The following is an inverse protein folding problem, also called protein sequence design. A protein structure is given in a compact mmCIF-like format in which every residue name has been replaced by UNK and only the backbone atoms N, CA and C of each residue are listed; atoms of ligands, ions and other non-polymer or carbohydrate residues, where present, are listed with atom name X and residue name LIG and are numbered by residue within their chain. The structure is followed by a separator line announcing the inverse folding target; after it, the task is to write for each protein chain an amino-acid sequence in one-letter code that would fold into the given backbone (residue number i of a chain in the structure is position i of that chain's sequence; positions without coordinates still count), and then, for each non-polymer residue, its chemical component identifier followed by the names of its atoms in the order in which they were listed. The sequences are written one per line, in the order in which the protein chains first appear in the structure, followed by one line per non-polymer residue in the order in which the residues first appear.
data_IF_087963928846
#
_entry.id   IF_087963928846
#
_cell.length_a   1.000
_cell.length_b   1.000
_cell.length_c   1.000
_cell.angle_alpha   90.00
_cell.angle_beta   90.00
_cell.angle_gamma   90.00
#
_symmetry.space_group_name_H-M   'P 1'
#
loop_
_entity.id
_entity.type
_entity.pdbx_description
1 polymer ?
#
# COMPACT_ATOMS: atom_id res chain seq x y z
N UNK A 1 3.46 32.82 27.33
CA UNK A 1 4.48 32.41 26.99
C UNK A 1 4.26 30.86 27.95
N UNK A 2 4.35 29.84 26.89
CA UNK A 2 4.16 28.43 27.47
C UNK A 2 5.27 27.73 27.01
N UNK A 3 6.56 27.32 27.61
CA UNK A 3 7.82 27.28 27.17
C UNK A 3 7.58 25.78 26.89
N UNK A 4 7.22 24.75 26.19
CA UNK A 4 7.60 23.88 25.80
C UNK A 4 8.42 23.45 25.25
N UNK A 5 9.59 22.91 26.33
CA UNK A 5 11.02 22.26 25.60
C UNK A 5 11.46 21.38 24.31
N UNK A 6 11.87 21.81 23.58
CA UNK A 6 12.96 20.69 22.63
C UNK A 6 12.38 19.03 23.15
N UNK A 7 12.13 18.56 21.97
CA UNK A 7 11.71 17.06 22.52
C UNK A 7 12.22 16.19 20.88
N UNK A 8 13.90 15.97 20.45
CA UNK A 8 14.11 15.00 19.39
C UNK A 8 13.44 14.24 20.28
N UNK A 9 11.63 13.48 19.77
CA UNK A 9 11.65 12.32 20.08
C UNK A 9 12.07 11.19 19.59
N UNK A 10 12.59 10.34 19.90
CA UNK A 10 13.09 9.13 19.80
C UNK A 10 11.27 8.54 18.89
N UNK A 11 11.88 7.74 17.34
CA UNK A 11 10.73 6.71 17.06
C UNK A 11 10.57 6.01 18.28
N UNK A 12 9.35 5.74 18.49
CA UNK A 12 8.56 4.62 19.59
C UNK A 12 7.39 4.36 19.64
N UNK A 13 6.45 3.22 20.30
CA UNK A 13 5.33 3.25 20.73
C UNK A 13 4.52 4.57 20.90
N UNK A 14 3.41 4.62 19.85
CA UNK A 14 2.24 5.84 19.75
C UNK A 14 3.28 7.15 19.50
N UNK A 15 4.07 6.55 18.84
CA UNK A 15 4.67 8.09 18.07
C UNK A 15 4.32 8.33 16.82
N UNK A 16 4.29 9.55 16.07
CA UNK A 16 3.95 10.01 15.43
C UNK A 16 4.87 10.78 14.50
N UNK A 17 5.15 9.99 13.60
CA UNK A 17 6.44 10.24 12.29
C UNK A 17 6.04 11.12 10.88
N UNK A 18 6.96 12.11 11.24
CA UNK A 18 6.87 13.07 9.37
C UNK A 18 7.89 12.37 8.86
N UNK A 19 8.14 12.06 7.89
CA UNK A 19 8.79 11.76 7.00
C UNK A 19 8.29 11.43 5.36
N UNK A 20 9.80 11.74 4.69
CA UNK A 20 9.77 11.41 2.95
C UNK A 20 10.16 10.29 2.62
N UNK A 21 9.43 9.05 1.63
CA UNK A 21 9.57 8.08 1.22
C UNK A 21 9.96 8.12 0.22
N UNK A 22 11.13 7.30 -0.67
CA UNK A 22 11.02 7.31 -1.96
C UNK A 22 11.59 5.66 -2.48
N UNK A 23 10.66 4.86 -3.00
CA UNK A 23 10.42 3.26 -3.55
C UNK A 23 11.95 3.51 -4.96
N UNK A 24 12.28 2.39 -4.87
CA UNK A 24 13.24 1.94 -6.65
C UNK A 24 13.45 0.89 -6.23
N UNK A 25 13.17 0.27 -7.63
CA UNK A 25 13.79 -0.80 -8.06
C UNK A 25 15.07 -1.42 -6.93
N UNK A 26 15.91 -3.01 -7.65
CA UNK A 26 17.27 -3.51 -6.85
C UNK A 26 18.35 -2.52 -7.59
N UNK A 27 18.15 -1.92 -8.87
CA UNK A 27 19.08 -1.31 -9.36
C UNK A 27 19.27 0.19 -8.98
N UNK A 28 18.23 0.80 -8.63
CA UNK A 28 18.19 1.98 -8.14
C UNK A 28 16.97 3.04 -8.92
N UNK A 29 16.45 2.39 -9.96
CA UNK A 29 15.17 3.13 -10.75
C UNK A 29 14.32 3.19 -9.68
N UNK A 30 14.27 5.22 -9.76
CA UNK A 30 12.89 5.45 -8.86
C UNK A 30 11.78 4.77 -9.62
N UNK A 31 10.82 3.94 -8.69
CA UNK A 31 9.55 3.60 -9.24
C UNK A 31 8.60 4.19 -8.69
N UNK A 32 8.79 5.07 -7.33
CA UNK A 32 7.55 5.75 -7.07
C UNK A 32 8.14 6.40 -5.52
N UNK A 33 7.01 7.81 -4.91
CA UNK A 33 7.78 8.28 -3.93
C UNK A 33 6.81 9.16 -2.89
N UNK A 34 6.98 9.79 -1.87
CA UNK A 34 5.75 10.31 -1.03
C UNK A 34 5.67 11.56 -1.81
N UNK A 35 5.91 12.18 -3.11
CA UNK A 35 5.57 13.32 -2.97
C UNK A 35 5.49 14.62 -2.04
N UNK A 36 6.95 14.39 -1.20
CA UNK A 36 6.90 15.35 0.09
C UNK A 36 6.68 14.53 1.37
N UNK A 37 6.04 15.31 2.42
CA UNK A 37 6.01 14.56 3.55
C UNK A 37 4.84 14.34 3.73
N UNK A 38 5.00 12.86 4.36
CA UNK A 38 4.08 11.73 4.85
C UNK A 38 3.88 12.18 6.29
N UNK A 39 2.87 12.20 6.90
CA UNK A 39 2.61 11.63 8.46
C UNK A 39 2.16 10.45 8.37
N UNK A 40 2.39 9.45 9.39
CA UNK A 40 2.25 8.31 9.81
C UNK A 40 2.19 8.14 11.31
N UNK A 41 1.35 7.24 11.94
CA UNK A 41 1.79 6.48 13.35
C UNK A 41 2.56 5.23 13.18
N UNK A 42 3.38 5.51 13.98
CA UNK A 42 4.55 4.22 14.61
C UNK A 42 4.01 3.17 14.93
N UNK A 43 3.73 2.25 14.69
CA UNK A 43 3.32 0.64 15.25
C UNK A 43 1.85 0.42 15.45
N UNK A 44 1.03 1.36 14.68
CA UNK A 44 -0.49 1.76 14.45
C UNK A 44 -1.35 0.70 13.41
N UNK A 45 -2.17 0.83 13.30
CA UNK A 45 -2.96 -0.26 12.02
C UNK A 45 -2.26 0.19 10.86
N UNK A 46 -2.22 1.79 9.90
CA UNK A 46 -1.49 2.57 9.51
C UNK A 46 0.18 2.95 9.72
N UNK A 47 0.87 1.64 10.25
CA UNK A 47 2.07 1.50 10.35
C UNK A 47 2.67 0.84 8.92
N UNK A 48 4.16 1.31 8.61
CA UNK A 48 4.97 0.96 7.81
C UNK A 48 5.03 -0.89 7.28
N UNK A 49 5.61 -1.17 7.12
CA UNK A 49 6.18 -2.64 6.58
C UNK A 49 6.81 -2.95 7.84
N UNK A 50 6.75 -4.28 8.39
CA UNK A 50 7.32 -4.74 9.69
C UNK A 50 9.02 -4.42 10.04
N UNK A 51 9.55 -4.68 8.45
CA UNK A 51 11.13 -4.44 9.02
C UNK A 51 11.09 -2.98 8.42
N UNK A 52 10.32 -1.79 7.87
CA UNK A 52 11.08 -0.80 7.83
C UNK A 52 10.30 -0.23 9.99
N UNK A 53 9.11 -0.60 10.13
CA UNK A 53 8.97 0.04 11.96
C UNK A 53 10.39 -0.74 12.39
N UNK A 54 10.59 -1.68 12.60
CA UNK A 54 11.91 -2.30 13.20
C UNK A 54 13.10 -1.40 13.10
N UNK A 55 13.35 -1.06 11.75
CA UNK A 55 14.24 -0.46 11.21
C UNK A 55 14.27 1.22 11.82
N UNK A 56 13.23 2.14 11.60
CA UNK A 56 13.26 2.76 12.29
C UNK A 56 13.18 3.13 13.83
N UNK A 57 12.65 2.36 14.48
CA UNK A 57 12.56 1.91 15.90
C UNK A 57 13.78 2.69 16.54
N UNK A 58 13.44 3.78 17.43
CA UNK A 58 14.70 4.00 17.99
C UNK A 58 15.37 5.60 17.32
N UNK A 59 14.94 5.82 16.24
CA UNK A 59 15.59 7.04 15.36
C UNK A 59 15.33 8.19 15.90
N UNK A 60 15.91 9.28 15.14
CA UNK A 60 15.85 10.55 16.13
C UNK A 60 15.94 11.26 14.10
N UNK A 61 14.75 12.52 14.23
CA UNK A 61 14.34 13.43 13.51
C UNK A 61 16.06 13.75 12.34
N UNK A 62 16.04 13.28 11.36
CA UNK A 62 16.86 13.19 10.50
C UNK A 62 17.87 12.22 10.13
N UNK A 63 17.16 11.28 10.37
CA UNK A 63 17.51 9.94 9.86
C UNK A 63 17.07 9.67 8.77
N UNK A 64 18.41 9.41 7.60
CA UNK A 64 17.79 9.12 6.39
C UNK A 64 18.41 8.02 6.43
N UNK A 65 17.87 6.89 5.54
CA UNK A 65 18.32 5.19 5.09
C UNK A 65 17.70 5.06 4.22
N UNK A 66 18.89 3.84 3.72
CA UNK A 66 17.82 3.46 2.32
C UNK A 66 17.68 1.99 2.83
N UNK A 67 16.49 1.10 3.08
CA UNK A 67 16.22 -0.07 3.34
C UNK A 67 16.54 -1.01 2.55
N UNK A 68 16.33 -2.28 1.86
CA UNK A 68 16.50 -3.11 0.81
C UNK A 68 15.55 -4.15 1.07
N UNK A 69 14.35 -4.37 0.86
CA UNK A 69 13.27 -5.29 0.92
C UNK A 69 13.30 -6.09 0.26
N UNK A 70 12.74 -7.65 0.87
CA UNK A 70 12.84 -8.56 -0.11
C UNK A 70 11.43 -8.54 -0.49
N UNK A 71 10.41 -9.31 -1.39
CA UNK A 71 9.63 -9.45 -2.00
C UNK A 71 8.52 -9.73 -0.36
N UNK A 72 8.82 -10.74 0.05
CA UNK A 72 8.31 -11.22 1.59
C UNK A 72 8.37 -10.49 2.69
N UNK A 73 9.21 -9.56 2.49
CA UNK A 73 9.59 -7.87 3.78
C UNK A 73 8.28 -6.71 3.25
N UNK A 74 8.13 -6.87 1.73
CA UNK A 74 7.35 -5.80 1.19
C UNK A 74 5.77 -6.13 0.57
N UNK A 75 5.90 -6.81 -0.45
CA UNK A 75 4.78 -6.66 -1.15
C UNK A 75 4.08 -8.49 -1.61
N UNK A 76 5.23 -9.07 -0.70
CA UNK A 76 5.06 -10.52 -1.08
C UNK A 76 5.50 -11.16 -2.33
N UNK A 77 5.64 -12.47 -2.18
CA UNK A 77 6.09 -13.13 -3.51
C UNK A 77 4.96 -13.05 -4.33
N UNK A 78 5.60 -13.10 -6.03
CA UNK A 78 4.85 -13.00 -7.04
C UNK A 78 4.04 -14.13 -6.88
N UNK A 79 2.41 -14.59 -6.95
CA UNK A 79 2.02 -15.40 -7.18
C UNK A 79 1.11 -15.74 -8.56
N UNK A 80 1.56 -17.15 -9.04
CA UNK A 80 0.91 -17.65 -10.41
C UNK A 80 -0.22 -17.84 -10.51
N UNK A 81 -0.70 -18.09 -9.34
CA UNK A 81 -1.94 -18.64 -8.62
C UNK A 81 -3.49 -17.83 -9.48
N UNK A 82 -2.56 -16.28 -8.80
CA UNK A 82 -3.28 -15.25 -8.49
C UNK A 82 -3.44 -14.65 -10.34
N UNK A 83 -2.66 -15.13 -11.04
CA UNK A 83 -2.96 -14.95 -12.54
C UNK A 83 -4.02 -16.26 -13.20
N UNK A 84 -4.83 -15.66 -13.85
CA UNK A 84 -5.67 -16.04 -14.75
C UNK A 84 -6.19 -15.89 -16.26
N UNK A 85 -6.01 -16.88 -16.94
CA UNK A 85 -6.72 -16.61 -18.35
C UNK A 85 -7.87 -16.82 -18.67
N UNK A 86 -8.77 -16.06 -19.14
CA UNK A 86 -10.14 -15.50 -19.40
C UNK A 86 -10.33 -15.76 -20.57
N UNK A 87 -11.22 -16.10 -21.80
CA UNK A 87 -11.56 -15.75 -22.61
C UNK A 87 -12.44 -14.52 -22.55
N UNK A 88 -11.71 -14.03 -24.06
CA UNK A 88 -11.76 -11.95 -24.23
C UNK A 88 -13.41 -12.06 -24.32
N UNK A 89 -14.57 -13.26 -24.81
CA UNK A 89 -15.72 -13.05 -25.17
C UNK A 89 -16.88 -13.09 -23.50
N UNK A 90 -15.98 -12.84 -22.24
CA UNK A 90 -16.77 -13.02 -21.06
C UNK A 90 -16.58 -11.34 -20.78
N UNK A 91 -16.11 -10.93 -21.05
CA UNK A 91 -15.67 -9.36 -21.03
C UNK A 91 -16.24 -8.59 -21.75
N UNK A 92 -16.84 -6.78 -21.46
CA UNK A 92 -17.27 -6.30 -22.28
C UNK A 92 -16.23 -5.39 -23.34
N UNK A 93 -16.20 -5.07 -24.35
CA UNK A 93 -15.97 -4.08 -25.28
C UNK A 93 -15.53 -2.91 -25.10
N UNK A 94 -15.35 -1.86 -24.78
CA UNK A 94 -14.19 -1.66 -25.10
C UNK A 94 -12.97 -2.29 -23.47
N UNK A 95 -12.00 -2.82 -24.16
CA UNK A 95 -11.16 -3.86 -22.91
C UNK A 95 -9.68 -3.13 -23.12
N UNK A 96 -8.73 -2.85 -22.01
CA UNK A 96 -7.68 -2.15 -22.14
C UNK A 96 -6.82 -2.63 -21.14
N UNK A 97 -5.17 -2.54 -21.89
CA UNK A 97 -4.71 -3.45 -20.32
C UNK A 97 -4.39 -2.22 -19.49
N UNK A 98 -4.54 -2.45 -18.13
CA UNK A 98 -4.61 -2.15 -17.18
C UNK A 98 -5.50 -1.68 -16.63
N UNK A 99 -7.00 -2.14 -17.75
CA UNK A 99 -8.20 -2.36 -16.46
C UNK A 99 -7.78 -3.19 -15.53
N UNK A 100 -8.64 -2.74 -14.26
CA UNK A 100 -9.61 -3.76 -12.94
C UNK A 100 -9.99 -4.12 -13.12
N UNK A 101 -10.41 -5.32 -12.73
CA UNK A 101 -12.07 -6.10 -12.20
C UNK A 101 -12.10 -6.34 -10.61
N UNK A 102 -12.29 -5.98 -10.25
CA UNK A 102 -12.76 -6.97 -8.75
C UNK A 102 -13.49 -7.94 -8.79
N UNK A 103 -13.15 -9.41 -8.93
CA UNK A 103 -13.85 -10.51 -9.03
C UNK A 103 -13.66 -11.30 -10.62
N UNK A 104 -13.16 -12.17 -10.60
CA UNK A 104 -13.52 -13.20 -11.60
C UNK A 104 -14.95 -13.87 -11.70
N UNK A 105 -15.79 -12.48 -13.16
CA UNK A 105 -17.06 -13.85 -13.39
C UNK A 105 -16.66 -15.29 -13.82
N UNK A 106 -16.98 -16.32 -12.99
CA UNK A 106 -16.89 -17.86 -13.26
C UNK A 106 -16.54 -18.30 -12.29
N UNK A 107 -15.86 -18.17 -11.11
CA UNK A 107 -15.73 -19.22 -9.74
C UNK A 107 -16.69 -19.58 -9.94
N UNK A 108 -17.49 -20.96 -10.16
CA UNK A 108 -18.97 -21.80 -9.97
C UNK A 108 -19.10 -22.30 -8.50
N UNK A 109 -18.40 -21.72 -7.53
CA UNK A 109 -18.38 -21.73 -6.39
C UNK A 109 -19.45 -20.67 -5.40
N UNK A 110 -19.52 -19.39 -6.37
CA UNK A 110 -19.74 -18.48 -5.66
C UNK A 110 -21.06 -17.95 -6.43
N UNK A 111 -22.29 -18.47 -5.91
CA UNK A 111 -23.50 -18.32 -6.09
C UNK A 111 -23.92 -16.92 -6.39
N UNK A 112 -23.41 -15.74 -6.32
CA UNK A 112 -23.66 -13.89 -5.71
C UNK A 112 -21.97 -13.53 -6.36
N UNK A 113 -21.83 -13.21 -7.34
CA UNK A 113 -20.66 -12.50 -7.88
C UNK A 113 -21.66 -11.15 -8.64
N UNK A 114 -21.36 -9.92 -8.29
CA UNK A 114 -22.03 -8.92 -8.59
C UNK A 114 -21.16 -8.44 -9.77
N UNK A 115 -22.04 -8.37 -11.30
CA UNK A 115 -21.64 -8.06 -11.83
C UNK A 115 -22.06 -6.46 -11.39
N UNK A 116 -20.72 -5.08 -11.75
CA UNK A 116 -21.12 -4.09 -11.70
C UNK A 116 -22.15 -3.41 -12.05
N UNK A 117 -23.18 -2.54 -10.60
CA UNK A 117 -24.23 -1.79 -10.90
C UNK A 117 -23.65 -0.32 -10.60
N UNK A 118 -23.24 0.37 -11.56
CA UNK A 118 -22.97 1.70 -11.64
C UNK A 118 -24.09 2.35 -10.58
N UNK A 119 -24.20 1.89 -9.12
CA UNK A 119 -24.87 3.11 -8.27
C UNK A 119 -24.53 3.08 -6.95
N UNK A 120 -24.03 3.97 -6.30
CA UNK A 120 -24.33 4.31 -4.77
C UNK A 120 -22.99 3.42 -4.17
N UNK A 121 -22.25 4.06 -3.55
CA UNK A 121 -21.23 3.29 -2.54
C UNK A 121 -22.12 3.28 -1.13
N UNK A 122 -21.73 1.89 -0.77
CA UNK A 122 -21.44 1.28 0.89
C UNK A 122 -20.27 0.19 0.11
N UNK A 123 -18.96 0.51 0.94
CA UNK A 123 -17.92 -0.07 0.97
C UNK A 123 -18.81 -1.33 1.93
N UNK A 124 -19.05 -2.42 2.17
CA UNK A 124 -18.92 -3.26 3.03
C UNK A 124 -17.69 -3.53 3.47
N UNK A 125 -17.53 -3.73 4.61
CA UNK A 125 -16.21 -3.82 5.57
C UNK A 125 -16.05 -5.30 5.31
N UNK A 126 -16.83 -6.20 4.64
CA UNK A 126 -16.61 -7.75 3.93
C UNK A 126 -16.13 -8.04 3.42
N UNK A 127 -14.48 -9.04 3.25
CA UNK A 127 -13.87 -10.23 2.73
C UNK A 127 -13.80 -9.35 1.20
N UNK A 128 -12.27 -9.28 1.25
CA UNK A 128 -11.30 -9.85 0.02
C UNK A 128 -11.68 -10.26 -1.50
N UNK A 129 -12.36 -9.00 -2.30
CA UNK A 129 -12.28 -9.23 -3.66
C UNK A 129 -11.11 -8.95 -4.22
N UNK A 130 -10.76 -9.89 -4.85
CA UNK A 130 -9.40 -9.95 -5.37
C UNK A 130 -9.42 -8.69 -6.68
N UNK A 131 -8.68 -7.81 -6.80
CA UNK A 131 -8.84 -7.02 -7.82
C UNK A 131 -7.70 -7.71 -8.83
N UNK A 132 -8.65 -8.10 -10.07
CA UNK A 132 -7.73 -8.39 -11.40
C UNK A 132 -7.27 -7.56 -12.17
N UNK A 133 -5.69 -7.32 -12.55
CA UNK A 133 -5.36 -6.48 -13.20
C UNK A 133 -5.29 -6.79 -14.58
N UNK A 134 -6.03 -6.37 -15.68
CA UNK A 134 -5.89 -7.03 -17.38
C UNK A 134 -4.01 -6.55 -17.90
N UNK A 135 -3.31 -7.85 -17.76
CA UNK A 135 -2.05 -7.47 -17.73
C UNK A 135 -1.54 -7.30 -19.26
N UNK A 136 -2.35 -8.78 -20.21
CA UNK A 136 -2.13 -8.67 -21.34
C UNK A 136 -3.43 -9.18 -21.75
N UNK A 137 -3.31 -8.82 -23.25
CA UNK A 137 -4.43 -8.63 -24.59
C UNK A 137 -4.44 -9.46 -25.72
N UNK A 138 -5.02 -10.86 -25.79
CA UNK A 138 -5.27 -11.45 -27.38
C UNK A 138 -6.25 -11.20 -27.84
N UNK A 139 -6.06 -11.41 -29.01
CA UNK A 139 -7.58 -12.02 -29.79
C UNK A 139 -8.30 -12.56 -29.42
N UNK A 140 -7.84 -14.08 -28.88
CA UNK A 140 -8.99 -14.59 -28.18
C UNK A 140 -9.18 -14.46 -26.56
N UNK A 141 -8.12 -14.11 -25.95
CA UNK A 141 -8.00 -14.30 -24.46
C UNK A 141 -7.53 -12.51 -23.81
N UNK A 142 -7.40 -12.60 -22.46
CA UNK A 142 -7.58 -11.90 -21.39
C UNK A 142 -6.69 -12.38 -20.50
N UNK A 143 -5.36 -11.77 -20.25
CA UNK A 143 -4.83 -12.10 -18.88
C UNK A 143 -4.91 -11.57 -17.95
N UNK A 144 -5.66 -11.64 -16.58
CA UNK A 144 -5.73 -11.00 -15.57
C UNK A 144 -4.37 -11.57 -14.36
N UNK A 145 -4.02 -10.43 -13.23
CA UNK A 145 -3.46 -10.39 -12.25
C UNK A 145 -3.92 -9.88 -11.68
N UNK A 146 -4.09 -10.69 -10.38
CA UNK A 146 -4.44 -10.03 -9.23
C UNK A 146 -3.31 -9.55 -7.96
N UNK A 147 -1.75 -10.01 -8.60
CA UNK A 147 -0.83 -9.77 -7.68
C UNK A 147 -0.41 -7.89 -8.02
N UNK A 148 -0.27 -7.84 -6.76
CA UNK A 148 0.35 -6.31 -6.37
C UNK A 148 1.40 -5.70 -7.39
N UNK A 149 1.26 -4.43 -8.18
CA UNK A 149 2.15 -4.19 -9.28
C UNK A 149 3.67 -4.42 -8.99
N UNK A 150 4.16 -4.78 -7.34
CA UNK A 150 5.30 -4.60 -6.96
C UNK A 150 5.99 -6.20 -6.28
N UNK A 151 4.69 -7.15 -6.62
CA UNK A 151 5.00 -8.31 -5.94
C UNK A 151 6.33 -8.95 -6.91
N UNK A 152 6.98 -9.84 -6.22
CA UNK A 152 8.36 -10.45 -6.55
C UNK A 152 9.17 -9.81 -7.23
N UNK A 153 9.09 -8.57 -6.76
CA UNK A 153 10.26 -7.90 -6.88
C UNK A 153 11.04 -7.58 -5.49
N UNK A 154 12.13 -7.37 -5.50
CA UNK A 154 13.10 -6.69 -4.50
C UNK A 154 12.97 -4.65 -4.43
N UNK A 155 12.70 -4.77 -3.34
CA UNK A 155 12.41 -2.90 -4.06
C UNK A 155 13.84 -2.28 -2.92
N UNK A 156 13.89 -1.14 -2.88
CA UNK A 156 14.84 -0.52 -2.39
C UNK A 156 13.98 0.98 -1.60
N UNK A 157 13.60 0.45 -0.64
CA UNK A 157 12.77 1.99 0.20
C UNK A 157 13.86 2.92 1.01
N UNK A 158 13.70 4.20 0.56
CA UNK A 158 14.59 5.13 1.18
C UNK A 158 13.60 5.89 2.12
N UNK A 159 13.56 5.78 3.28
CA UNK A 159 13.08 6.68 4.31
C UNK A 159 13.66 7.49 4.85
N UNK A 160 13.07 9.49 4.67
CA UNK A 160 13.99 10.23 5.84
C UNK A 160 12.77 11.07 6.54
N UNK A 161 12.84 10.44 7.82
CA UNK A 161 12.40 11.13 9.29
C UNK A 161 12.58 12.79 9.10
N UNK A 162 11.49 13.59 9.18
CA UNK A 162 11.65 15.12 8.70
C UNK A 162 11.52 15.36 10.91
N UNK A 163 10.41 14.89 11.22
CA UNK A 163 9.94 14.79 12.36
C UNK A 163 9.10 14.18 13.38
N UNK A 164 9.18 13.98 14.95
CA UNK A 164 8.94 13.61 15.31
C UNK A 164 8.35 13.49 16.62
N UNK A 165 6.43 13.37 16.62
CA UNK A 165 6.09 14.04 17.86
C UNK A 165 5.19 12.31 18.49
N UNK A 166 4.51 13.06 20.00
CA UNK A 166 4.26 11.70 20.68
C UNK A 166 2.34 11.86 19.77
N UNK A 167 1.80 10.52 19.89
CA UNK A 167 0.72 11.26 19.19
C UNK A 167 0.16 11.08 19.93
N UNK A 168 -1.30 12.01 19.74
CA UNK A 168 -2.44 12.17 20.64
C UNK A 168 -3.22 11.02 20.73
N UNK A 169 -4.48 10.86 22.34
CA UNK A 169 -4.30 9.77 22.13
C UNK A 169 -5.45 9.51 20.99
N UNK A 170 -6.50 10.52 20.67
CA UNK A 170 -7.57 9.93 19.80
C UNK A 170 -6.59 9.66 18.11
N UNK A 171 -5.43 9.94 18.17
CA UNK A 171 -4.98 9.45 16.87
C UNK A 171 -4.69 7.81 17.24
N UNK A 172 -4.27 7.65 19.07
CA UNK A 172 -3.88 6.11 19.11
C UNK A 172 -5.20 5.51 19.05
N UNK A 173 -6.27 6.14 19.55
CA UNK A 173 -7.96 5.05 19.45
C UNK A 173 -7.89 5.12 17.83
N UNK A 174 -8.03 5.77 17.23
CA UNK A 174 -7.61 5.49 15.90
C UNK A 174 -7.03 4.60 15.16
N UNK A 175 -5.90 4.99 15.42
CA UNK A 175 -5.00 3.63 14.54
C UNK A 175 -4.02 4.87 13.58
N UNK A 176 -4.38 5.87 13.16
CA UNK A 176 -3.83 6.62 12.46
C UNK A 176 -3.39 8.11 12.69
N UNK A 177 -2.31 8.77 12.31
CA UNK A 177 -1.95 10.33 12.51
C UNK A 177 -2.46 11.23 11.36
N UNK A 178 -3.00 12.81 11.70
CA UNK A 178 -3.58 13.51 10.87
C UNK A 178 -2.38 14.03 11.06
N UNK A 179 -2.21 14.70 9.45
CA UNK A 179 -1.43 15.75 9.13
C UNK A 179 -1.57 16.75 8.94
N UNK A 180 -1.14 18.04 9.06
CA UNK A 180 -1.47 19.39 8.80
C UNK A 180 -1.98 20.29 7.86
N UNK A 181 -1.84 18.89 6.82
CA UNK A 181 -2.20 19.66 5.12
C UNK A 181 -2.50 18.25 4.53
N UNK A 182 -3.98 18.30 5.01
CA UNK A 182 -5.24 17.55 4.24
C UNK A 182 -5.79 17.93 3.05
N UNK A 183 -4.80 18.54 2.61
CA UNK A 183 -5.53 19.48 0.83
C UNK A 183 -4.39 19.13 -0.10
N UNK A 184 -4.79 17.99 -0.20
CA UNK A 184 -4.73 17.35 -1.74
C UNK A 184 -2.85 16.59 -2.20
N UNK A 185 -2.62 16.15 -0.92
CA UNK A 185 -1.29 15.52 -1.25
C UNK A 185 -1.03 13.86 -1.57
N UNK A 186 -1.41 13.67 -3.27
CA UNK A 186 -1.08 12.16 -3.47
C UNK A 186 -0.35 10.90 -3.92
N UNK A 187 -1.37 10.44 -2.41
CA UNK A 187 -1.46 9.21 -2.43
C UNK A 187 -1.05 8.15 -2.91
N UNK A 188 0.46 7.95 -2.95
CA UNK A 188 0.87 7.06 -4.08
C UNK A 188 2.10 6.13 -2.68
N UNK A 189 3.43 6.60 -2.38
CA UNK A 189 4.74 5.87 -1.80
C UNK A 189 4.06 4.99 -0.45
N UNK A 190 3.43 6.01 0.46
CA UNK A 190 2.65 5.30 1.78
C UNK A 190 1.55 4.13 1.76
N UNK A 191 1.00 4.64 0.91
CA UNK A 191 0.00 4.23 0.70
C UNK A 191 0.14 3.08 0.07
N UNK A 192 1.02 2.66 -0.69
CA UNK A 192 1.65 1.51 -1.46
C UNK A 192 2.00 0.22 -0.63
N UNK A 193 2.88 0.96 0.78
CA UNK A 193 3.47 0.50 1.85
C UNK A 193 2.64 0.35 2.89
N UNK A 194 1.38 0.58 3.09
CA UNK A 194 0.33 0.72 3.84
C UNK A 194 -0.50 -0.73 3.39
N UNK A 195 -0.87 -0.76 1.89
CA UNK A 195 -1.52 -1.72 1.25
C UNK A 195 -0.87 -3.44 1.39
N UNK A 196 0.69 -3.08 1.16
CA UNK A 196 1.24 -4.28 1.36
C UNK A 196 1.21 -4.85 2.65
N UNK A 197 1.12 -4.34 3.77
CA UNK A 197 1.20 -4.55 5.03
C UNK A 197 -0.18 -5.36 5.26
N UNK A 198 -1.44 -4.14 4.94
CA UNK A 198 -2.97 -5.02 4.82
C UNK A 198 -3.13 -6.31 4.01
N UNK A 199 -2.56 -6.06 2.96
CA UNK A 199 -2.52 -7.64 2.17
C UNK A 199 -1.15 -8.36 2.18
N UNK A 200 -0.59 -8.87 3.02
CA UNK A 200 0.68 -9.61 2.56
C UNK A 200 -0.05 -10.79 1.87
N UNK A 201 0.43 -10.69 0.49
CA UNK A 201 0.08 -11.94 -1.03
C UNK A 201 -1.52 -12.11 -0.24
N UNK A 202 -2.39 -11.68 -1.02
CA UNK A 202 -3.53 -11.99 -0.71
C UNK A 202 -3.80 -12.91 -1.45
N UNK A 203 -4.18 -14.21 -0.46
CA UNK A 203 -4.41 -15.72 -1.43
C UNK A 203 -5.10 -16.21 0.17
N UNK A 204 -6.83 -15.77 0.37
CA UNK A 204 -7.61 -16.66 0.87
C UNK A 204 -8.87 -16.60 -0.16
#
# INVERSE_FOLDING_TARGET
MSNSSNNARKIGANTVVTAEFWISDSQGTPLDDSDGPVVFLHRGQDSLLPRLDDAIEGKEPGFDNIFHLEPEDAFGDYDAELVRVEPRARFPEPLEVGMQFEGVPGDDDDEDGPLVTEDDGELSDDEDALVFTVTDLAEDRVVLDANHPYAGMALRVRIKVLDVRAAEPDEVEQGFAYGEEDEENEEQALDALLDARRRPGTLH
#
